data_IF_041631471157
#
_entry.id   IF_041631471157
#
_cell.length_a   1.000
_cell.length_b   1.000
_cell.length_c   1.000
_cell.angle_alpha   90.00
_cell.angle_beta   90.00
_cell.angle_gamma   90.00
#
_symmetry.space_group_name_H-M   'P 1'
#
loop_
_entity.id
_entity.type
_entity.pdbx_description
1 polymer ?
#
# COMPACT_ATOMS: atom_id res chain seq x y z
N UNK A 1 -47.39 -16.45 2.22
CA UNK A 1 -46.22 -15.69 2.73
C UNK A 1 -46.18 -14.98 1.70
N UNK A 2 -46.74 -13.98 0.72
CA UNK A 2 -46.52 -12.95 0.11
C UNK A 2 -45.38 -11.66 0.50
N UNK A 3 -44.66 -11.54 -0.33
CA UNK A 3 -43.42 -10.22 -0.39
C UNK A 3 -44.01 -9.11 0.51
N UNK A 4 -43.53 -9.23 1.69
CA UNK A 4 -44.19 -7.59 2.17
C UNK A 4 -42.79 -6.63 1.38
N UNK A 5 -42.87 -5.75 0.87
CA UNK A 5 -42.42 -4.72 0.78
C UNK A 5 -41.78 -4.13 1.43
N UNK A 6 -40.64 -3.73 2.33
CA UNK A 6 -40.31 -2.84 3.17
C UNK A 6 -40.40 -1.67 2.97
N UNK A 7 -41.69 -0.90 3.86
CA UNK A 7 -42.01 0.38 3.52
C UNK A 7 -41.02 0.72 4.32
N UNK A 8 -40.43 1.87 3.89
CA UNK A 8 -39.51 2.76 4.50
C UNK A 8 -40.50 4.14 4.84
N UNK A 9 -40.83 4.58 6.24
CA UNK A 9 -41.26 5.81 6.49
C UNK A 9 -40.62 6.57 6.79
N UNK A 10 -40.49 7.85 6.88
CA UNK A 10 -39.62 8.71 7.86
C UNK A 10 -40.46 9.44 8.91
N UNK A 11 -38.75 9.54 9.62
CA UNK A 11 -39.31 10.36 11.22
C UNK A 11 -40.63 11.29 10.84
N UNK A 12 -41.32 11.32 11.54
CA UNK A 12 -42.92 12.08 11.52
C UNK A 12 -43.60 11.88 10.60
N UNK A 13 -43.26 10.59 9.74
CA UNK A 13 -44.21 10.49 8.75
C UNK A 13 -45.09 8.81 9.26
N UNK A 14 -46.80 8.93 9.29
CA UNK A 14 -47.69 8.22 9.69
C UNK A 14 -47.55 8.28 11.14
N UNK A 15 -48.51 6.99 11.58
CA UNK A 15 -49.01 6.94 13.33
C UNK A 15 -47.52 6.35 13.52
N UNK A 16 -46.72 5.59 13.42
CA UNK A 16 -45.80 4.87 13.66
C UNK A 16 -44.28 6.27 13.72
N UNK A 17 -44.24 6.80 12.41
CA UNK A 17 -43.45 7.85 12.81
C UNK A 17 -43.25 9.47 13.42
N UNK A 18 -45.12 9.41 13.96
CA UNK A 18 -45.38 10.11 14.86
C UNK A 18 -44.67 10.00 15.88
N UNK A 19 -45.30 8.52 16.73
CA UNK A 19 -44.72 8.09 18.08
C UNK A 19 -43.02 8.09 17.73
N UNK A 20 -42.19 7.92 16.96
CA UNK A 20 -40.63 7.92 16.82
C UNK A 20 -40.44 9.11 16.96
N UNK A 21 -41.21 10.20 16.41
CA UNK A 21 -40.58 11.70 16.83
C UNK A 21 -40.48 12.30 18.23
N UNK A 22 -41.97 11.64 18.25
CA UNK A 22 -42.60 12.28 19.82
C UNK A 22 -42.42 11.37 20.96
N UNK A 23 -41.90 10.45 20.87
CA UNK A 23 -41.78 9.37 22.09
C UNK A 23 -42.84 9.17 22.82
N UNK A 24 -44.22 9.67 22.31
CA UNK A 24 -45.54 8.94 22.73
C UNK A 24 -46.10 8.08 22.21
N UNK A 25 -47.02 7.39 23.31
CA UNK A 25 -47.69 6.44 22.46
C UNK A 25 -49.32 6.69 21.37
N UNK A 26 -49.58 6.01 20.93
CA UNK A 26 -50.60 6.32 19.69
C UNK A 26 -51.75 5.32 20.04
N UNK A 27 -52.69 5.63 20.44
CA UNK A 27 -53.79 4.56 20.35
C UNK A 27 -54.74 5.56 19.66
N UNK A 28 -55.14 4.99 18.24
CA UNK A 28 -55.54 5.09 17.11
C UNK A 28 -57.53 4.24 17.40
N UNK A 29 -58.47 4.70 17.68
CA UNK A 29 -59.62 4.25 17.27
C UNK A 29 -60.04 3.71 15.84
N UNK A 30 -60.02 4.48 15.13
CA UNK A 30 -60.85 4.51 13.69
C UNK A 30 -59.16 5.88 13.24
N UNK A 31 -58.40 4.44 12.26
CA UNK A 31 -57.41 5.05 11.46
C UNK A 31 -57.58 6.08 10.47
N UNK A 32 -59.01 6.05 9.87
CA UNK A 32 -59.83 7.04 9.03
C UNK A 32 -59.69 8.45 9.08
N UNK A 33 -59.48 8.47 10.26
CA UNK A 33 -60.08 9.87 10.98
C UNK A 33 -58.72 10.26 11.63
N UNK A 34 -57.83 9.61 11.62
CA UNK A 34 -56.33 9.75 11.82
C UNK A 34 -55.64 10.51 10.78
N UNK A 35 -55.50 12.24 10.61
CA UNK A 35 -54.63 13.00 9.34
C UNK A 35 -53.16 12.65 9.56
N UNK A 36 -52.73 11.30 10.47
CA UNK A 36 -51.24 11.46 10.42
C UNK A 36 -51.06 9.81 9.11
N UNK A 37 -52.27 9.22 9.37
CA UNK A 37 -52.46 7.96 8.69
C UNK A 37 -51.83 7.88 7.55
N UNK A 38 -50.49 7.43 7.43
CA UNK A 38 -50.50 5.98 5.97
C UNK A 38 -50.96 5.00 5.79
N UNK A 39 -51.98 4.73 4.25
CA UNK A 39 -52.32 3.72 4.37
C UNK A 39 -51.30 2.36 3.80
N UNK A 40 -50.73 1.39 4.76
CA UNK A 40 -49.65 0.38 4.32
C UNK A 40 -50.78 -0.64 4.14
N UNK A 41 -51.59 -1.50 4.72
CA UNK A 41 -52.56 -2.33 4.76
C UNK A 41 -53.83 -2.04 4.51
N UNK A 42 -54.73 -2.78 3.43
CA UNK A 42 -56.16 -1.98 3.11
C UNK A 42 -56.93 -2.95 4.03
N UNK A 43 -56.98 -3.24 4.94
CA UNK A 43 -57.76 -3.68 5.82
C UNK A 43 -57.46 -3.25 7.98
N UNK A 44 -56.95 -2.25 7.66
CA UNK A 44 -56.27 -1.90 8.85
C UNK A 44 -57.88 -0.45 9.26
N UNK A 45 -58.01 -0.54 10.10
CA UNK A 45 -59.65 0.05 10.85
C UNK A 45 -59.10 1.00 12.19
N UNK A 46 -58.16 -0.34 13.24
CA UNK A 46 -57.87 0.97 14.50
C UNK A 46 -56.10 0.32 14.18
N UNK A 47 -55.01 1.11 14.83
CA UNK A 47 -53.91 1.12 15.53
C UNK A 47 -53.95 1.09 16.29
N UNK A 48 -52.71 0.38 17.24
CA UNK A 48 -52.18 0.99 18.75
C UNK A 48 -50.40 1.01 18.28
N UNK A 49 -49.54 2.37 18.43
CA UNK A 49 -47.79 2.50 18.14
C UNK A 49 -47.49 2.74 19.85
N UNK A 50 -46.49 1.88 20.19
CA UNK A 50 -45.99 2.74 21.23
C UNK A 50 -44.38 2.40 21.20
N UNK A 51 -43.38 3.64 22.01
CA UNK A 51 -42.37 3.57 21.80
C UNK A 51 -41.47 2.72 21.87
N UNK A 52 -40.62 2.33 21.74
CA UNK A 52 -39.15 1.51 22.51
C UNK A 52 -38.17 3.19 22.44
N UNK A 53 -38.45 2.70 24.04
CA UNK A 53 -37.86 4.39 24.19
C UNK A 53 -36.37 3.17 25.69
N UNK A 54 -35.57 3.80 25.70
CA UNK A 54 -34.26 3.75 26.54
C UNK A 54 -33.43 5.06 26.78
N UNK A 55 -33.45 5.59 27.89
CA UNK A 55 -32.89 6.74 28.41
C UNK A 55 -33.58 7.68 27.77
N UNK A 56 -34.28 8.20 27.79
CA UNK A 56 -35.21 8.89 26.87
C UNK A 56 -34.74 8.97 25.18
N UNK A 57 -34.27 8.18 24.80
CA UNK A 57 -34.10 8.22 23.15
C UNK A 57 -35.10 6.29 22.65
N UNK A 58 -35.63 7.36 21.75
CA UNK A 58 -36.61 6.44 20.71
C UNK A 58 -35.47 4.81 19.81
N UNK A 59 -35.32 3.96 20.16
CA UNK A 59 -34.91 3.13 19.45
C UNK A 59 -35.69 2.24 18.47
N UNK A 60 -37.17 2.41 18.59
CA UNK A 60 -37.83 1.98 17.69
C UNK A 60 -39.51 1.88 17.93
N UNK A 61 -39.85 1.39 17.36
CA UNK A 61 -42.09 1.42 17.46
C UNK A 61 -42.38 -0.27 17.35
N UNK A 62 -43.48 -0.19 18.64
CA UNK A 62 -44.24 -1.49 18.25
C UNK A 62 -45.33 -1.17 17.66
N UNK A 63 -46.08 -1.18 16.46
CA UNK A 63 -47.06 -1.06 16.07
C UNK A 63 -47.86 -2.39 15.85
N UNK A 64 -49.36 -2.00 16.43
CA UNK A 64 -50.19 -3.30 16.44
C UNK A 64 -51.55 -2.86 15.77
N UNK A 65 -51.82 -3.55 14.43
CA UNK A 65 -52.93 -2.97 14.09
C UNK A 65 -54.08 -4.14 14.14
N UNK A 66 -55.36 -3.83 13.49
CA UNK A 66 -56.46 -4.33 13.66
C UNK A 66 -57.75 -4.05 13.16
N UNK A 67 -58.44 -5.07 12.22
CA UNK A 67 -59.18 -5.23 11.26
C UNK A 67 -60.39 -4.61 11.80
N UNK A 68 -60.59 -4.39 13.29
CA UNK A 68 -62.27 -3.98 13.55
C UNK A 68 -61.56 -2.48 14.06
N UNK A 69 -62.92 -2.00 14.21
CA UNK A 69 -62.83 -0.39 15.44
C UNK A 69 -63.22 -0.68 16.51
N UNK A 70 -62.08 0.64 16.82
CA UNK A 70 -61.50 0.34 18.15
C UNK A 70 -60.94 -0.91 19.18
N UNK A 71 -60.37 -1.75 18.58
CA UNK A 71 -59.81 -2.84 18.90
C UNK A 71 -59.20 -2.95 19.94
N UNK A 72 -58.65 -1.80 20.39
CA UNK A 72 -57.27 -1.44 21.18
C UNK A 72 -58.15 -0.87 22.48
N UNK A 73 -57.70 -1.10 24.11
CA UNK A 73 -57.79 0.31 24.96
C UNK A 73 -56.84 0.80 25.73
N UNK A 74 -57.12 1.16 26.58
CA UNK A 74 -56.32 2.13 28.03
C UNK A 74 -55.46 1.18 28.39
N UNK A 75 -56.14 -0.16 28.22
CA UNK A 75 -55.73 -1.20 29.50
C UNK A 75 -54.62 -1.95 28.46
N UNK A 76 -54.48 -2.32 27.04
CA UNK A 76 -54.22 -2.66 26.47
C UNK A 76 -52.99 -1.43 26.07
N UNK A 77 -53.26 -0.58 26.01
CA UNK A 77 -52.25 0.06 25.83
C UNK A 77 -50.99 0.15 27.00
N UNK A 78 -51.43 0.39 28.43
CA UNK A 78 -50.65 0.29 28.83
C UNK A 78 -49.91 -0.85 29.17
N UNK A 79 -50.31 -2.48 29.48
CA UNK A 79 -49.71 -3.63 28.61
C UNK A 79 -49.11 -3.78 27.18
N UNK A 80 -48.93 -3.58 26.77
CA UNK A 80 -47.88 -2.72 25.34
C UNK A 80 -47.30 -2.18 25.92
N UNK A 81 -46.81 -0.95 26.72
CA UNK A 81 -46.18 0.21 26.64
C UNK A 81 -44.93 -0.76 27.84
N UNK A 82 -45.44 -1.48 28.79
CA UNK A 82 -44.62 -2.15 29.75
C UNK A 82 -44.10 -3.40 29.33
N UNK A 83 -44.38 -4.09 27.66
CA UNK A 83 -43.67 -4.81 26.95
C UNK A 83 -42.78 -4.43 26.73
N UNK A 84 -43.46 -2.64 25.62
CA UNK A 84 -42.55 -1.99 24.99
C UNK A 84 -41.13 -1.71 25.57
N UNK A 85 -41.20 -1.20 27.11
CA UNK A 85 -39.87 -1.25 27.69
C UNK A 85 -39.00 -1.98 28.16
N UNK A 86 -39.66 -3.02 28.42
CA UNK A 86 -39.07 -4.67 28.09
C UNK A 86 -38.32 -4.95 27.48
N UNK A 87 -38.77 -5.04 26.20
CA UNK A 87 -38.13 -5.27 24.79
C UNK A 87 -36.97 -3.96 24.05
N UNK A 88 -37.22 -2.89 24.24
CA UNK A 88 -36.54 -1.69 24.22
C UNK A 88 -35.12 -1.91 24.89
N UNK A 89 -34.93 -2.64 26.51
CA UNK A 89 -34.19 -2.75 27.05
C UNK A 89 -33.05 -4.13 26.63
N UNK A 90 -33.68 -4.91 26.04
CA UNK A 90 -33.25 -5.98 25.38
C UNK A 90 -32.30 -5.69 24.32
N UNK A 91 -33.71 -5.05 22.77
CA UNK A 91 -32.33 -4.69 22.14
C UNK A 91 -31.77 -3.81 21.97
N UNK A 92 -32.00 -2.48 23.16
CA UNK A 92 -31.02 -2.00 22.87
C UNK A 92 -29.09 -2.58 23.51
N UNK A 93 -29.83 -3.26 24.45
CA UNK A 93 -28.27 -4.38 25.21
C UNK A 93 -27.89 -5.23 24.03
N UNK A 94 -28.31 -5.54 23.27
CA UNK A 94 -28.30 -6.87 21.76
C UNK A 94 -27.09 -5.65 21.26
N UNK A 95 -27.83 -4.37 20.40
CA UNK A 95 -27.22 -3.31 19.80
C UNK A 95 -25.96 -3.08 19.94
N UNK A 96 -25.88 -2.28 21.77
CA UNK A 96 -24.62 -2.03 22.31
C UNK A 96 -23.45 -3.44 22.47
N UNK A 97 -23.92 -4.33 22.80
CA UNK A 97 -23.11 -5.64 22.82
C UNK A 97 -22.23 -6.00 21.37
N UNK A 98 -23.24 -6.15 20.51
CA UNK A 98 -22.79 -6.36 18.57
C UNK A 98 -21.82 -4.86 18.47
N UNK A 99 -21.97 -3.59 18.91
CA UNK A 99 -21.16 -2.60 18.52
C UNK A 99 -20.12 -3.21 19.42
N UNK A 100 -20.20 -3.24 20.52
CA UNK A 100 -18.92 -3.55 21.37
C UNK A 100 -17.75 -4.74 20.65
N UNK A 101 -18.72 -5.74 20.33
CA UNK A 101 -17.78 -7.03 19.47
C UNK A 101 -17.30 -6.65 18.19
N UNK A 102 -17.62 -5.66 17.52
CA UNK A 102 -17.21 -5.15 16.19
C UNK A 102 -16.01 -4.13 17.02
N UNK A 103 -15.76 -3.59 17.81
CA UNK A 103 -15.09 -2.58 18.09
C UNK A 103 -14.08 -3.85 18.83
N UNK A 104 -13.99 -4.54 19.58
CA UNK A 104 -12.92 -5.51 20.27
C UNK A 104 -12.49 -6.33 19.00
N UNK A 105 -13.27 -7.24 17.84
CA UNK A 105 -12.11 -7.68 16.80
C UNK A 105 -11.64 -6.85 16.72
N UNK A 106 -12.15 -5.67 16.24
CA UNK A 106 -11.17 -4.89 15.15
C UNK A 106 -9.64 -4.31 16.20
N UNK A 107 -9.75 -4.29 17.10
CA UNK A 107 -8.48 -3.69 18.05
C UNK A 107 -7.73 -5.15 17.73
N UNK A 108 -8.51 -6.15 18.26
CA UNK A 108 -7.70 -7.77 17.91
C UNK A 108 -7.23 -7.51 16.83
N UNK A 109 -7.53 -7.47 15.40
CA UNK A 109 -6.55 -7.13 14.04
C UNK A 109 -6.05 -6.60 13.71
N UNK A 110 -6.34 -4.87 14.76
CA UNK A 110 -5.38 -3.71 14.62
C UNK A 110 -4.01 -4.44 14.94
N UNK A 111 -3.84 -5.16 16.64
CA UNK A 111 -2.87 -5.73 17.16
C UNK A 111 -1.79 -6.72 16.43
N UNK A 112 -2.91 -7.69 15.80
CA UNK A 112 -2.16 -8.36 14.85
C UNK A 112 -1.35 -8.02 13.84
N UNK A 113 -2.04 -7.27 13.26
CA UNK A 113 -1.30 -6.59 12.30
C UNK A 113 0.08 -6.16 12.50
N UNK A 114 -0.49 -4.75 13.58
CA UNK A 114 0.84 -4.48 14.15
C UNK A 114 2.22 -5.01 14.64
N UNK A 115 1.62 -6.33 14.76
CA UNK A 115 2.84 -7.33 15.72
C UNK A 115 3.81 -7.75 14.13
N UNK A 116 2.89 -8.37 13.43
CA UNK A 116 3.10 -8.63 12.27
C UNK A 116 4.04 -7.59 11.11
N UNK A 117 3.86 -6.38 11.17
CA UNK A 117 4.54 -5.34 10.99
C UNK A 117 5.72 -4.85 11.39
N UNK A 118 5.63 -5.23 12.98
CA UNK A 118 6.90 -5.02 13.66
C UNK A 118 7.82 -6.38 13.81
N UNK A 119 7.62 -7.61 13.67
CA UNK A 119 8.29 -8.94 13.50
C UNK A 119 8.56 -9.59 12.32
N UNK A 120 7.94 -8.65 10.92
CA UNK A 120 8.10 -8.96 10.05
C UNK A 120 9.45 -8.60 9.48
N UNK A 121 10.49 -9.66 9.04
CA UNK A 121 11.52 -9.33 8.27
C UNK A 121 11.89 -9.30 7.13
N UNK A 122 10.49 -9.20 6.35
CA UNK A 122 9.70 -9.25 5.11
C UNK A 122 8.57 -8.65 4.76
N UNK A 123 8.66 -7.35 4.10
CA UNK A 123 7.48 -6.59 3.89
C UNK A 123 6.59 -7.62 2.94
N UNK A 124 6.82 -8.77 2.51
CA UNK A 124 5.69 -9.27 1.71
C UNK A 124 5.16 -10.03 2.93
N UNK A 125 5.43 -10.89 3.91
CA UNK A 125 5.25 -11.27 4.87
C UNK A 125 4.15 -10.44 5.19
N UNK A 126 4.51 -9.11 5.66
CA UNK A 126 3.54 -8.31 6.29
C UNK A 126 2.44 -7.79 5.63
N UNK A 127 2.16 -7.50 4.15
CA UNK A 127 1.82 -7.23 3.12
C UNK A 127 0.48 -8.79 3.17
N UNK A 128 1.41 -9.72 2.84
CA UNK A 128 0.08 -11.29 3.39
C UNK A 128 -0.57 -10.84 4.01
N UNK A 129 -0.22 -10.77 5.46
CA UNK A 129 -0.79 -10.85 6.73
C UNK A 129 -2.12 -9.94 6.80
N UNK A 130 -1.99 -8.28 6.16
CA UNK A 130 -2.71 -7.35 6.19
C UNK A 130 -4.17 -7.73 5.15
N UNK A 131 -3.72 -8.33 4.04
CA UNK A 131 -4.77 -8.98 3.40
C UNK A 131 -5.34 -10.10 3.68
N UNK A 132 -4.97 -11.07 4.49
CA UNK A 132 -5.71 -11.87 4.93
C UNK A 132 -6.55 -11.38 6.10
N UNK A 133 -5.99 -10.96 6.81
CA UNK A 133 -6.73 -9.82 8.21
C UNK A 133 -7.97 -8.77 7.57
N UNK A 134 -7.61 -8.06 6.29
CA UNK A 134 -8.84 -7.45 5.25
C UNK A 134 -10.06 -8.49 5.03
N UNK A 135 -9.67 -9.95 4.31
CA UNK A 135 -10.71 -10.24 3.92
C UNK A 135 -11.55 -11.09 5.14
N UNK A 136 -10.44 -11.71 6.35
CA UNK A 136 -11.36 -12.06 7.39
C UNK A 136 -12.36 -10.98 7.91
N UNK A 137 -11.95 -9.89 8.88
CA UNK A 137 -12.58 -8.51 8.52
C UNK A 137 -14.07 -8.42 8.36
N UNK A 138 -13.82 -8.42 6.86
CA UNK A 138 -14.63 -7.97 6.30
C UNK A 138 -15.90 -8.96 5.83
N UNK A 139 -15.40 -10.12 5.60
CA UNK A 139 -15.92 -11.46 5.33
C UNK A 139 -16.11 -11.26 4.03
N UNK A 140 -14.44 -10.62 2.95
CA UNK A 140 -14.64 -10.71 1.93
C UNK A 140 -14.08 -12.04 1.03
N UNK A 141 -13.89 -12.13 0.00
CA UNK A 141 -14.12 -13.29 -0.91
C UNK A 141 -12.55 -12.87 -1.56
N UNK A 142 -12.39 -11.93 -1.59
CA UNK A 142 -10.41 -11.33 -1.89
C UNK A 142 -10.28 -10.36 -1.42
N UNK A 143 -9.13 -10.00 -1.22
CA UNK A 143 -8.48 -8.65 -0.82
C UNK A 143 -6.93 -8.47 -1.51
N UNK A 144 -6.98 -7.09 -1.92
CA UNK A 144 -5.43 -7.25 -2.72
C UNK A 144 -4.81 -5.84 -2.21
N UNK A 145 -3.52 -5.43 -2.47
CA UNK A 145 -2.99 -4.29 -2.16
C UNK A 145 -1.93 -3.90 -3.20
N UNK A 146 -2.57 -3.02 -3.80
CA UNK A 146 -1.44 -2.20 -4.51
C UNK A 146 -0.79 -0.90 -4.86
N UNK A 147 0.10 -0.89 -5.28
CA UNK A 147 1.03 0.16 -5.51
C UNK A 147 1.74 1.20 -6.38
N UNK A 148 1.06 2.09 -6.62
CA UNK A 148 1.79 3.25 -7.38
C UNK A 148 3.33 2.94 -7.70
N UNK A 149 3.76 2.41 -9.34
CA UNK A 149 4.62 2.78 -9.19
C UNK A 149 5.53 4.08 -9.32
N UNK A 150 7.08 3.98 -9.80
CA UNK A 150 7.81 5.37 -9.47
C UNK A 150 7.60 6.89 -10.19
N UNK A 151 6.59 6.17 -11.22
CA UNK A 151 6.25 7.04 -11.78
C UNK A 151 4.93 7.87 -11.67
N UNK A 152 3.76 7.00 -10.61
CA UNK A 152 3.05 7.56 -10.45
C UNK A 152 1.62 7.54 -11.41
N UNK A 153 2.00 6.68 -12.35
CA UNK A 153 1.25 6.33 -13.59
C UNK A 153 0.10 4.76 -13.24
N UNK A 154 0.63 3.93 -12.73
CA UNK A 154 0.39 2.59 -13.20
C UNK A 154 0.38 1.97 -11.47
N UNK A 155 -0.69 1.01 -11.11
CA UNK A 155 -1.28 0.60 -9.69
C UNK A 155 -0.62 -0.95 -10.06
N UNK A 156 0.23 -1.34 -9.32
CA UNK A 156 0.99 -2.89 -9.65
C UNK A 156 0.34 -3.59 -8.51
N UNK A 157 0.28 -4.87 -8.52
CA UNK A 157 -0.72 -5.69 -7.77
C UNK A 157 0.74 -6.18 -6.60
N UNK A 158 0.74 -5.87 -5.11
CA UNK A 158 1.89 -6.36 -4.49
C UNK A 158 1.70 -7.62 -3.67
N UNK A 159 0.08 -7.75 -2.83
CA UNK A 159 -0.57 -8.76 -2.21
C UNK A 159 -1.62 -9.16 -2.36
N UNK A 160 -2.11 -9.92 -2.38
CA UNK A 160 -3.53 -10.78 -2.23
C UNK A 160 -3.81 -11.28 -1.46
N UNK A 161 -4.93 -11.82 -1.06
CA UNK A 161 -5.69 -12.76 -0.17
C UNK A 161 -6.85 -13.44 -1.11
N UNK A 162 -7.26 -14.73 -1.21
CA UNK A 162 -8.31 -15.08 -1.44
C UNK A 162 -8.57 -14.88 -3.43
N UNK A 163 -7.58 -14.17 -3.75
CA UNK A 163 -7.33 -14.21 -5.34
C UNK A 163 -6.94 -15.11 -6.18
N UNK A 164 -7.95 -15.54 -7.43
CA UNK A 164 -7.71 -16.58 -8.48
C UNK A 164 -6.60 -16.35 -9.60
N UNK A 165 -6.29 -16.90 -10.30
CA UNK A 165 -4.74 -17.06 -11.22
C UNK A 165 -5.59 -15.62 -11.86
N UNK A 166 -6.75 -15.67 -12.27
CA UNK A 166 -6.92 -14.96 -13.26
C UNK A 166 -6.84 -12.93 -12.95
N UNK A 167 -7.02 -12.83 -11.57
CA UNK A 167 -6.55 -11.78 -10.55
C UNK A 167 -5.01 -11.53 -10.87
N UNK A 168 -4.04 -12.80 -10.27
CA UNK A 168 -2.98 -12.80 -10.05
C UNK A 168 -2.29 -12.35 -11.54
N UNK A 169 -2.92 -12.28 -12.84
CA UNK A 169 -2.22 -12.10 -13.86
C UNK A 169 -3.05 -10.87 -14.83
N UNK A 170 -3.29 -10.24 -13.84
CA UNK A 170 -4.23 -9.13 -14.88
C UNK A 170 -3.28 -7.57 -14.94
N UNK A 171 -3.21 -7.41 -15.88
CA UNK A 171 -2.32 -6.35 -16.31
C UNK A 171 -2.45 -5.42 -15.24
N UNK A 172 -1.00 -4.20 -15.30
CA UNK A 172 -1.29 -3.36 -14.26
C UNK A 172 -2.29 -2.61 -14.26
N UNK A 173 -3.20 -1.67 -13.52
CA UNK A 173 -3.76 -0.58 -14.00
C UNK A 173 -3.63 1.10 -14.08
N UNK A 174 -3.59 1.70 -15.01
CA UNK A 174 -3.33 2.60 -15.21
C UNK A 174 -4.27 3.84 -14.44
N UNK A 175 -3.33 4.30 -13.76
CA UNK A 175 -4.30 5.78 -13.13
C UNK A 175 -5.38 6.92 -13.46
N UNK A 176 -4.58 7.13 -14.75
CA UNK A 176 -5.55 8.62 -15.70
C UNK A 176 -6.80 8.29 -15.31
N UNK A 177 -7.09 6.92 -16.07
CA UNK A 177 -8.18 7.08 -16.46
C UNK A 177 -9.18 5.53 -15.74
N UNK A 178 -8.81 5.04 -14.62
CA UNK A 178 -9.83 4.26 -13.27
C UNK A 178 -10.05 4.41 -12.94
N UNK A 179 -11.36 3.19 -12.44
CA UNK A 179 -11.85 3.41 -11.07
C UNK A 179 -11.02 3.52 -9.83
N UNK A 180 -9.47 2.93 -9.56
CA UNK A 180 -8.69 3.07 -8.85
C UNK A 180 -7.58 3.93 -8.47
N UNK A 181 -7.27 4.85 -9.77
CA UNK A 181 -7.05 5.85 -10.35
C UNK A 181 -7.66 7.17 -9.65
N UNK A 182 -9.11 7.11 -9.44
CA UNK A 182 -10.05 7.77 -8.78
C UNK A 182 -10.14 7.78 -7.51
N UNK A 183 -9.60 6.85 -6.84
CA UNK A 183 -9.38 6.63 -5.56
C UNK A 183 -7.75 7.43 -4.80
N UNK A 184 -7.05 6.68 -5.55
CA UNK A 184 -5.26 7.51 -5.44
C UNK A 184 -5.88 9.29 -5.76
N UNK A 185 -6.37 9.61 -6.79
CA UNK A 185 -6.26 11.04 -6.67
C UNK A 185 -7.34 11.99 -5.97
N UNK A 186 -8.45 11.37 -5.46
CA UNK A 186 -9.21 11.77 -4.07
C UNK A 186 -8.59 11.68 -2.99
N UNK A 187 -7.92 10.65 -2.42
CA UNK A 187 -7.65 10.17 -1.36
C UNK A 187 -8.65 10.06 -0.72
N UNK A 188 -10.06 9.50 -1.05
CA UNK A 188 -10.92 8.96 -0.40
C UNK A 188 -11.63 7.60 -0.79
N UNK A 189 -12.31 6.94 0.27
CA UNK A 189 -12.57 5.66 -0.26
C UNK A 189 -13.66 5.69 -1.44
N UNK A 190 -13.80 4.40 -2.33
CA UNK A 190 -14.83 4.46 -3.26
C UNK A 190 -15.80 2.99 -3.30
N UNK A 191 -16.78 2.79 -3.45
CA UNK A 191 -17.04 1.63 -3.51
C UNK A 191 -18.51 1.57 -4.79
N UNK A 192 -18.74 0.52 -5.32
CA UNK A 192 -19.12 -0.44 -6.38
C UNK A 192 -19.97 -1.23 -5.91
N UNK A 193 -20.98 -1.05 -5.74
CA UNK A 193 -22.37 -2.21 -5.79
C UNK A 193 -21.85 -3.41 -6.60
N UNK A 194 -21.99 -3.35 -7.86
CA UNK A 194 -21.43 -4.46 -8.75
C UNK A 194 -20.85 -3.86 -9.69
N UNK A 195 -19.37 -4.59 -10.02
CA UNK A 195 -18.29 -4.10 -10.58
C UNK A 195 -18.68 -5.00 -12.53
N UNK A 196 -19.03 -6.01 -12.00
CA UNK A 196 -19.49 -6.72 -13.29
C UNK A 196 -20.00 -6.14 -14.40
N UNK A 197 -21.38 -5.17 -13.83
CA UNK A 197 -22.31 -4.33 -15.03
C UNK A 197 -21.87 -2.91 -14.74
N UNK A 198 -20.84 -2.63 -13.56
CA UNK A 198 -20.37 -1.14 -13.59
C UNK A 198 -19.79 -0.89 -14.94
N UNK A 199 -20.11 0.60 -15.55
CA UNK A 199 -19.14 1.06 -16.89
C UNK A 199 -18.25 2.01 -16.19
N UNK A 200 -17.61 1.82 -14.93
CA UNK A 200 -16.70 2.81 -14.29
C UNK A 200 -15.49 1.76 -14.21
N UNK A 201 -15.53 0.70 -13.78
CA UNK A 201 -14.61 -0.07 -14.08
C UNK A 201 -14.81 -1.37 -14.98
N UNK A 202 -12.86 -1.06 -14.97
CA UNK A 202 -12.13 -1.54 -16.52
C UNK A 202 -12.14 -2.93 -16.55
N UNK A 203 -12.14 -3.72 -15.83
CA UNK A 203 -11.63 -5.49 -15.43
C UNK A 203 -12.72 -5.74 -14.91
N UNK A 204 -14.13 -5.85 -15.83
CA UNK A 204 -15.06 -6.42 -15.72
C UNK A 204 -15.33 -8.61 -16.50
N UNK A 205 -13.97 -8.66 -17.08
CA UNK A 205 -14.28 -9.96 -17.66
C UNK A 205 -13.44 -10.63 -16.67
N UNK A 206 -12.53 -10.10 -16.02
CA UNK A 206 -11.99 -10.78 -14.80
C UNK A 206 -12.39 -10.95 -13.13
N UNK A 207 -13.66 -10.04 -13.36
CA UNK A 207 -14.48 -9.28 -12.24
C UNK A 207 -15.55 -10.94 -12.50
N UNK A 208 -15.86 -11.25 -13.56
CA UNK A 208 -16.67 -12.63 -14.05
C UNK A 208 -15.56 -13.85 -13.43
N UNK A 209 -14.72 -13.45 -14.13
CA UNK A 209 -13.96 -15.17 -13.69
C UNK A 209 -13.62 -15.92 -12.92
N UNK A 210 -13.28 -14.72 -11.99
CA UNK A 210 -12.86 -14.78 -10.32
C UNK A 210 -14.71 -14.25 -9.90
N UNK A 211 -15.01 -14.53 -10.13
CA UNK A 211 -16.80 -14.60 -9.23
C UNK A 211 -16.77 -13.19 -7.95
N UNK A 212 -16.21 -11.89 -8.87
CA UNK A 212 -15.82 -10.55 -7.99
C UNK A 212 -16.95 -10.08 -7.88
N UNK A 213 -17.89 -9.13 -7.56
CA UNK A 213 -18.94 -8.49 -7.53
C UNK A 213 -19.50 -6.92 -7.18
N UNK A 214 -18.98 -7.11 -5.51
CA UNK A 214 -18.93 -6.03 -5.06
C UNK A 214 -17.54 -5.41 -4.83
N UNK A 215 -17.20 -4.21 -4.68
CA UNK A 215 -15.71 -3.59 -4.49
C UNK A 215 -15.87 -2.54 -3.70
N UNK A 216 -14.87 -2.64 -2.76
CA UNK A 216 -14.55 -1.33 -2.07
C UNK A 216 -12.97 -0.94 -2.48
N UNK A 217 -12.74 -0.17 -2.77
CA UNK A 217 -11.22 0.68 -2.76
C UNK A 217 -10.97 1.47 -2.03
N UNK A 218 -10.00 1.89 -1.00
CA UNK A 218 -9.30 2.39 -0.01
C UNK A 218 -8.12 3.16 -0.45
N UNK A 219 -7.97 4.38 -0.61
CA UNK A 219 -6.28 4.64 -0.85
C UNK A 219 -5.59 4.35 0.70
N UNK A 220 -4.14 3.92 0.04
CA UNK A 220 -2.97 3.87 1.06
C UNK A 220 -2.46 4.92 1.14
N UNK A 221 -2.64 6.40 1.96
CA UNK A 221 -1.68 7.39 2.50
C UNK A 221 -0.42 7.51 3.44
N UNK A 222 -0.19 8.12 3.15
CA UNK A 222 1.70 8.27 3.66
C UNK A 222 2.03 9.85 3.37
N UNK A 223 2.01 10.32 4.48
CA UNK A 223 2.99 11.79 4.02
C UNK A 223 1.72 12.76 3.48
N UNK A 224 0.71 12.49 3.33
CA UNK A 224 -0.14 13.35 2.75
C UNK A 224 -0.57 12.79 0.95
N UNK A 225 -0.15 11.91 0.90
CA UNK A 225 -0.05 11.63 -0.51
C UNK A 225 -0.43 9.71 -0.68
N UNK A 226 -1.38 9.46 -1.77
CA UNK A 226 -1.59 8.26 -2.05
C UNK A 226 -0.40 7.37 -2.76
N UNK A 227 -0.14 6.33 -1.94
CA UNK A 227 1.09 5.59 -2.45
C UNK A 227 0.56 4.25 -3.16
N UNK A 228 -0.86 3.95 -3.02
CA UNK A 228 -1.74 2.66 -3.79
C UNK A 228 -2.89 2.53 -3.09
N UNK A 229 -3.57 1.96 -3.09
CA UNK A 229 -4.98 1.07 -2.65
C UNK A 229 -5.15 -0.40 -2.16
N UNK A 230 -5.77 -0.14 -0.81
CA UNK A 230 -6.27 -1.45 -0.36
C UNK A 230 -7.73 -1.51 -1.24
N UNK A 231 -8.13 -2.63 -1.64
CA UNK A 231 -9.07 -3.12 -2.44
C UNK A 231 -9.61 -4.59 -1.84
N UNK A 232 -11.15 -4.64 -1.84
CA UNK A 232 -11.88 -5.48 -0.78
C UNK A 232 -12.99 -6.02 -1.75
N UNK A 233 -13.11 -6.70 -1.76
CA UNK A 233 -14.18 -7.62 -3.19
C UNK A 233 -15.06 -8.43 -2.42
N UNK A 234 -16.52 -8.45 -2.33
CA UNK A 234 -17.31 -9.29 -2.54
C UNK A 234 -17.95 -10.33 -3.50
N UNK A 235 -18.56 -11.49 -3.24
CA UNK A 235 -18.94 -12.48 -3.97
C UNK A 235 -20.66 -12.20 -4.74
N UNK A 236 -21.33 -11.01 -4.17
CA UNK A 236 -22.55 -10.43 -3.95
C UNK A 236 -22.51 -9.04 -4.32
N UNK A 237 -23.55 -8.80 -4.91
CA UNK A 237 -24.05 -7.19 -4.58
C UNK A 237 -24.06 -6.59 -3.54
N UNK A 238 -23.40 -5.76 -3.17
CA UNK A 238 -23.31 -5.27 -1.82
C UNK A 238 -23.02 -3.45 -1.53
N UNK A 239 -23.74 -3.37 -0.86
CA UNK A 239 -23.20 -1.55 -0.33
C UNK A 239 -22.18 -2.18 1.26
N UNK A 240 -21.06 -1.13 1.28
CA UNK A 240 -20.22 -1.12 2.25
C UNK A 240 -20.70 -0.08 3.81
N UNK A 241 -21.17 -0.45 4.67
CA UNK A 241 -21.49 0.27 5.71
C UNK A 241 -19.91 1.05 5.82
N UNK A 242 -20.68 1.72 6.19
CA UNK A 242 -19.77 3.55 7.12
C UNK A 242 -18.87 2.62 8.30
N UNK A 243 -19.09 1.60 8.91
CA UNK A 243 -18.20 1.17 9.85
C UNK A 243 -17.58 0.00 8.78
N UNK A 244 -17.61 -0.72 7.85
CA UNK A 244 -17.21 -1.61 6.96
C UNK A 244 -15.49 -0.62 6.79
N UNK A 245 -16.17 1.28 5.95
CA UNK A 245 -15.01 1.51 5.45
C UNK A 245 -14.09 2.11 5.94
N UNK A 246 -14.15 2.37 7.63
CA UNK A 246 -13.28 2.69 8.48
C UNK A 246 -12.67 1.50 9.01
N UNK A 247 -13.14 0.52 8.99
CA UNK A 247 -11.91 -1.00 8.98
C UNK A 247 -11.13 -0.75 7.78
N UNK A 248 -11.69 -0.62 6.53
CA UNK A 248 -10.57 -0.72 5.76
C UNK A 248 -9.35 0.08 5.44
N UNK A 249 -10.06 1.67 5.93
CA UNK A 249 -9.01 2.84 5.83
C UNK A 249 -8.07 2.07 7.15
N UNK A 250 -8.30 2.26 8.30
CA UNK A 250 -7.62 1.63 9.26
C UNK A 250 -6.54 0.75 8.82
N UNK A 251 -6.87 -0.07 8.13
CA UNK A 251 -6.01 -1.32 7.65
C UNK A 251 -5.09 -0.85 5.93
N UNK A 252 -5.68 0.07 5.63
CA UNK A 252 -5.00 0.82 4.58
C UNK A 252 -3.62 1.52 5.61
N UNK A 253 -4.15 2.53 6.46
CA UNK A 253 -3.38 3.23 7.03
C UNK A 253 -1.59 2.29 7.75
N UNK A 254 -2.49 1.66 8.43
CA UNK A 254 -1.04 0.57 8.69
C UNK A 254 -0.47 0.01 7.72
N UNK A 255 -1.30 -0.56 6.24
CA UNK A 255 -0.20 -0.62 5.41
C UNK A 255 0.86 0.13 4.53
N UNK A 256 0.35 1.28 4.70
CA UNK A 256 0.89 2.50 4.45
C UNK A 256 2.18 2.30 4.96
N UNK A 257 1.98 2.52 6.52
CA UNK A 257 3.24 2.75 7.22
C UNK A 257 4.15 1.53 6.99
N UNK A 258 3.56 0.52 7.31
CA UNK A 258 4.40 -0.89 7.28
C UNK A 258 5.58 -0.73 5.72
N UNK A 259 4.66 -0.22 4.47
CA UNK A 259 5.44 -0.07 3.09
C UNK A 259 6.77 1.11 3.69
N UNK A 260 6.37 2.04 4.28
CA UNK A 260 7.09 3.15 3.76
C UNK A 260 7.94 2.89 4.84
N UNK A 261 7.89 1.89 5.81
CA UNK A 261 8.93 1.87 6.56
C UNK A 261 9.95 0.77 6.43
N UNK A 262 9.57 -0.35 5.55
CA UNK A 262 10.14 -0.91 4.66
C UNK A 262 10.97 -0.62 3.61
N UNK A 263 10.51 0.11 2.81
CA UNK A 263 11.33 1.06 2.22
C UNK A 263 12.71 1.98 2.36
N UNK A 264 12.14 2.72 3.95
CA UNK A 264 13.38 3.34 4.16
C UNK A 264 14.41 2.76 4.89
N UNK A 265 14.08 0.96 6.01
CA UNK A 265 15.07 0.41 6.19
C UNK A 265 15.93 -0.16 5.16
N UNK A 266 15.46 -0.47 4.20
CA UNK A 266 16.43 -0.64 2.59
C UNK A 266 17.47 0.46 2.24
N UNK A 267 16.69 1.26 2.19
CA UNK A 267 17.42 2.75 1.82
C UNK A 267 18.67 2.94 2.83
N UNK A 268 18.47 2.80 4.02
CA UNK A 268 19.32 2.64 4.73
C UNK A 268 20.33 1.58 5.13
N UNK A 269 19.80 0.42 4.49
CA UNK A 269 20.86 -0.72 4.04
C UNK A 269 21.96 -0.56 3.12
N UNK A 270 21.30 -0.03 1.85
CA UNK A 270 21.94 0.37 0.80
C UNK A 270 22.68 1.85 0.95
N UNK A 271 22.15 2.84 1.67
CA UNK A 271 23.43 3.37 2.07
C UNK A 271 24.82 3.74 2.96
N UNK A 272 24.24 2.68 3.91
CA UNK A 272 25.03 1.94 4.61
C UNK A 272 26.11 1.50 3.71
N UNK A 273 26.24 0.35 2.85
CA UNK A 273 27.06 -0.53 2.30
C UNK A 273 27.90 0.68 1.36
N UNK A 274 27.27 1.74 0.82
CA UNK A 274 28.31 2.77 0.41
C UNK A 274 28.91 3.37 0.94
N UNK A 275 28.47 3.56 2.07
CA UNK A 275 29.20 4.49 2.99
C UNK A 275 30.24 3.85 3.17
N UNK A 276 30.52 2.78 3.75
CA UNK A 276 31.32 2.02 3.70
C UNK A 276 32.36 1.38 2.84
N UNK A 277 31.45 1.39 1.51
CA UNK A 277 32.60 1.08 0.02
C UNK A 277 33.17 2.27 0.68
N UNK A 278 33.31 3.45 0.17
CA UNK A 278 33.41 4.81 0.31
C UNK A 278 35.01 5.09 1.25
N UNK A 279 33.95 4.54 2.66
CA UNK A 279 35.36 4.88 3.84
C UNK A 279 36.62 3.54 3.58
N UNK A 280 35.88 2.57 3.10
CA UNK A 280 37.28 1.74 2.12
C UNK A 280 38.39 2.20 1.29
N UNK A 281 37.82 3.01 0.30
CA UNK A 281 38.25 3.16 -0.70
C UNK A 281 39.31 4.88 -0.30
N UNK A 282 38.43 5.34 0.40
CA UNK A 282 39.22 6.46 1.12
C UNK A 282 40.51 6.40 2.34
N UNK A 283 40.49 5.17 2.85
CA UNK A 283 41.40 4.52 3.62
C UNK A 283 42.70 4.21 2.99
N UNK A 284 42.35 3.32 1.72
CA UNK A 284 43.15 3.03 0.89
C UNK A 284 43.72 4.13 -0.19
N UNK A 285 43.32 5.13 -0.22
CA UNK A 285 43.78 6.11 -1.19
C UNK A 285 44.61 7.12 0.06
N UNK A 286 44.51 7.45 1.37
CA UNK A 286 45.58 7.55 2.47
C UNK A 286 47.04 6.99 2.49
N UNK A 287 46.48 5.59 2.44
CA UNK A 287 48.00 4.65 2.46
C UNK A 287 48.58 4.86 1.08
N UNK A 288 47.98 4.57 0.03
CA UNK A 288 48.61 4.47 -1.32
C UNK A 288 49.49 5.93 -1.68
N UNK A 289 49.14 7.02 -1.17
CA UNK A 289 49.82 8.51 -0.74
C UNK A 289 50.71 7.90 -0.16
N UNK A 290 50.53 7.61 1.00
CA UNK A 290 52.24 7.22 2.13
C UNK A 290 53.34 6.43 0.94
N UNK A 291 52.51 4.93 1.03
CA UNK A 291 53.53 4.28 0.05
C UNK A 291 53.83 4.91 -1.26
N UNK A 292 53.23 5.09 -2.09
CA UNK A 292 53.27 5.76 -2.92
C UNK A 292 54.68 6.73 -3.10
N UNK A 293 55.02 7.52 -2.02
CA UNK A 293 55.80 8.21 -1.45
C UNK A 293 56.66 7.85 -1.02
N UNK A 294 57.30 6.64 -0.49
CA UNK A 294 57.87 5.94 0.14
C UNK A 294 58.53 5.01 -0.81
N UNK A 295 58.07 4.88 -1.95
CA UNK A 295 58.38 3.91 -3.06
C UNK A 295 58.95 4.64 -3.69
N UNK A 296 58.75 6.33 -4.66
CA UNK A 296 59.63 7.67 -5.32
C UNK A 296 60.72 8.01 -4.64
N UNK A 297 60.54 7.63 -3.31
CA UNK A 297 62.04 8.28 -2.68
C UNK A 297 63.22 7.26 -3.04
N UNK A 298 63.50 5.89 -2.93
CA UNK A 298 64.26 4.86 -3.27
C UNK A 298 64.02 4.90 -4.80
N UNK A 299 63.59 4.92 -5.12
CA UNK A 299 63.53 4.51 -6.86
C UNK A 299 63.89 6.05 -7.55
N UNK A 300 63.57 7.11 -7.50
CA UNK A 300 64.59 8.48 -7.29
C UNK A 300 65.82 8.09 -7.24
N UNK A 301 66.22 8.14 -6.13
CA UNK A 301 67.77 7.85 -6.21
C UNK A 301 68.35 7.06 -6.55
N UNK A 302 67.59 5.78 -6.92
CA UNK A 302 68.46 4.84 -7.61
C UNK A 302 68.67 5.01 -9.65
N UNK A 303 67.69 5.71 -9.75
CA UNK A 303 67.72 6.36 -11.07
C UNK A 303 68.85 7.15 -11.27
N UNK A 304 68.39 8.16 -10.30
CA UNK A 304 69.99 9.25 -10.11
C UNK A 304 70.97 8.94 -10.24
N UNK A 305 71.50 7.47 -9.60
CA UNK A 305 72.75 6.72 -9.42
C UNK A 305 73.01 5.86 -10.43
N UNK A 306 71.77 5.41 -11.67
CA UNK A 306 72.19 4.64 -12.48
C UNK A 306 72.54 5.69 -13.60
N UNK A 307 71.91 6.93 -13.96
CA UNK A 307 72.51 7.50 -14.96
C UNK A 307 73.54 8.13 -14.50
N UNK A 308 74.63 8.62 -13.24
CA UNK A 308 75.52 8.90 -12.56
C UNK A 308 76.74 7.92 -12.87
N UNK A 309 76.19 6.81 -12.94
CA UNK A 309 77.40 5.79 -13.32
C UNK A 309 77.72 5.49 -14.71
N UNK A 310 77.19 5.84 -15.84
CA UNK A 310 77.28 6.26 -17.25
C UNK A 310 78.03 4.90 -17.86
N UNK A 311 76.87 4.08 -17.82
CA UNK A 311 77.35 2.80 -17.90
C UNK A 311 76.72 2.83 -19.59
N UNK A 312 78.02 2.53 -20.46
CA UNK A 312 77.95 2.79 -21.64
C UNK A 312 78.28 1.75 -21.98
N UNK A 313 77.97 0.64 -22.83
CA UNK A 313 78.56 -0.18 -23.92
C UNK A 313 78.45 -0.20 -25.15
N UNK A 314 79.47 -0.86 -25.51
CA UNK A 314 79.02 -1.17 -26.89
C UNK A 314 77.86 -2.12 -27.72
N UNK A 315 77.28 -2.01 -28.53
CA UNK A 315 76.05 -2.61 -29.00
C UNK A 315 76.47 -4.27 -29.16
N UNK A 316 77.04 -4.90 -29.25
CA UNK A 316 77.76 -6.21 -29.37
C UNK A 316 78.04 -6.81 -27.80
N UNK A 317 78.02 -5.73 -26.70
CA UNK A 317 78.22 -6.53 -25.66
C UNK A 317 76.84 -6.36 -24.69
N UNK A 318 76.95 -7.92 -24.45
CA UNK A 318 75.80 -8.45 -23.34
C UNK A 318 75.38 -7.19 -22.64
N UNK A 319 76.32 -6.55 -21.98
CA UNK A 319 75.89 -5.77 -20.39
C UNK A 319 75.05 -4.61 -21.08
N UNK A 320 75.27 -4.38 -22.48
CA UNK A 320 74.12 -3.45 -23.19
C UNK A 320 72.98 -3.49 -23.01
N UNK A 321 72.55 -4.57 -23.61
CA UNK A 321 71.47 -5.16 -22.98
C UNK A 321 70.27 -4.78 -21.36
N UNK A 322 71.50 -5.55 -20.78
CA UNK A 322 71.31 -5.53 -19.02
C UNK A 322 70.71 -4.42 -18.27
N UNK A 323 71.88 -3.29 -18.59
CA UNK A 323 71.54 -1.63 -18.55
C UNK A 323 70.35 -1.21 -19.44
N UNK A 324 69.78 -1.57 -20.54
CA UNK A 324 68.77 -0.87 -20.72
C UNK A 324 67.54 -1.55 -20.73
N UNK A 325 67.30 -3.16 -19.88
CA UNK A 325 66.64 -3.62 -18.93
C UNK A 325 65.88 -2.66 -17.68
N UNK A 326 67.34 -2.51 -17.07
CA UNK A 326 67.64 -2.11 -15.94
C UNK A 326 66.78 -0.73 -16.22
N UNK A 327 67.30 0.16 -17.05
CA UNK A 327 66.08 1.41 -17.22
C UNK A 327 64.80 1.28 -17.14
N UNK A 328 64.61 0.50 -18.08
CA UNK A 328 63.09 0.13 -18.68
C UNK A 328 62.13 -0.23 -17.52
N UNK A 329 62.77 -1.03 -16.46
CA UNK A 329 62.43 -1.17 -15.56
C UNK A 329 61.88 -0.59 -14.06
N UNK A 330 62.96 0.43 -14.00
CA UNK A 330 62.79 1.46 -13.35
C UNK A 330 61.73 2.56 -13.35
N UNK A 331 61.71 2.46 -15.16
CA UNK A 331 60.47 3.54 -15.49
C UNK A 331 59.11 2.95 -15.56
N UNK A 332 58.97 1.41 -15.52
CA UNK A 332 58.19 0.88 -15.15
C UNK A 332 57.54 0.85 -13.98
N UNK A 333 58.02 1.24 -12.92
CA UNK A 333 57.78 0.56 -11.35
C UNK A 333 57.39 2.08 -11.27
N UNK A 334 57.97 3.09 -11.61
CA UNK A 334 57.73 4.77 -11.42
C UNK A 334 56.28 4.88 -12.15
N UNK A 335 55.89 4.41 -13.05
CA UNK A 335 54.43 3.68 -13.98
C UNK A 335 53.37 3.55 -12.96
N UNK A 336 53.57 2.44 -12.18
CA UNK A 336 52.99 1.61 -11.74
C UNK A 336 52.46 2.71 -10.11
N UNK A 337 53.71 2.69 -9.32
CA UNK A 337 53.38 3.72 -8.44
C UNK A 337 52.26 5.18 -8.75
N UNK A 338 52.25 5.45 -10.22
CA UNK A 338 51.65 7.04 -10.54
C UNK A 338 49.86 6.08 -10.56
N UNK A 339 49.94 4.99 -11.32
CA UNK A 339 48.85 4.86 -11.36
C UNK A 339 48.07 4.08 -9.77
N UNK A 340 48.86 3.42 -8.81
CA UNK A 340 48.08 3.54 -7.77
C UNK A 340 47.68 4.90 -7.29
N UNK A 341 48.47 6.06 -7.22
CA UNK A 341 48.30 7.34 -7.07
C UNK A 341 46.79 7.73 -7.63
N UNK A 342 46.90 7.62 -9.06
CA UNK A 342 45.67 8.05 -9.94
C UNK A 342 44.31 7.37 -8.96
N UNK A 343 44.91 5.63 -8.74
CA UNK A 343 43.30 4.99 -8.24
C UNK A 343 42.75 5.46 -7.02
N UNK A 344 44.14 5.88 -6.23
CA UNK A 344 43.41 6.22 -5.02
C UNK A 344 42.99 7.99 -4.41
N UNK A 345 43.31 8.62 -5.16
CA UNK A 345 42.81 9.80 -5.51
C UNK A 345 41.41 9.76 -6.09
N UNK A 346 40.73 9.73 -5.14
CA UNK A 346 38.90 10.06 -5.53
C UNK A 346 38.90 11.41 -6.31
N UNK A 347 39.39 11.77 -7.33
CA UNK A 347 39.17 12.64 -8.35
C UNK A 347 37.72 12.79 -8.43
N UNK A 348 37.15 14.16 -7.80
CA UNK A 348 36.13 14.83 -8.35
C UNK A 348 35.91 14.74 -10.03
N UNK A 349 34.87 13.93 -10.26
CA UNK A 349 34.17 13.88 -11.59
C UNK A 349 34.34 15.59 -12.39
N UNK A 350 35.55 15.93 -13.19
CA UNK A 350 35.37 16.99 -13.98
C UNK A 350 34.60 16.68 -14.64
N UNK A 351 33.58 17.15 -14.91
CA UNK A 351 32.11 17.20 -16.17
C UNK A 351 32.75 18.67 -17.38
N UNK A 352 33.26 18.08 -18.43
CA UNK A 352 33.34 18.85 -19.40
C UNK A 352 32.88 18.25 -20.69
N UNK A 353 32.25 19.00 -21.80
CA UNK A 353 31.75 18.62 -23.08
C UNK A 353 33.12 17.65 -23.94
N UNK A 354 32.82 16.56 -23.78
CA UNK A 354 33.46 15.54 -24.16
C UNK A 354 33.14 14.77 -25.78
N UNK A 355 33.25 14.74 -26.71
CA UNK A 355 33.38 13.73 -28.28
C UNK A 355 33.56 13.05 -27.87
N UNK A 356 32.00 12.29 -27.56
CA UNK A 356 32.08 10.70 -27.15
C UNK A 356 32.95 9.83 -28.58
N UNK A 357 32.70 9.75 -29.79
CA UNK A 357 33.25 9.65 -30.31
C UNK A 357 34.68 9.36 -31.04
N UNK A 358 35.46 10.11 -30.23
CA UNK A 358 36.85 9.95 -29.86
C UNK A 358 37.14 9.53 -28.89
N UNK A 359 36.45 9.56 -27.81
CA UNK A 359 36.78 8.68 -26.41
C UNK A 359 36.80 7.35 -26.66
N UNK A 360 35.69 6.84 -27.99
CA UNK A 360 35.91 5.81 -28.20
C UNK A 360 36.33 5.29 -29.13
N UNK A 361 37.19 5.78 -29.99
CA UNK A 361 38.55 5.98 -30.59
C UNK A 361 39.66 5.33 -30.18
N UNK A 362 39.73 6.18 -29.06
CA UNK A 362 41.11 6.29 -28.15
C UNK A 362 40.74 5.06 -27.35
N UNK A 363 39.87 4.37 -26.38
CA UNK A 363 39.81 3.25 -26.04
C UNK A 363 40.04 2.39 -27.22
N UNK A 364 39.08 2.35 -27.98
CA UNK A 364 39.44 1.32 -29.66
C UNK A 364 41.27 1.03 -29.25
N UNK A 365 42.42 2.38 -29.63
CA UNK A 365 43.51 2.04 -30.11
C UNK A 365 43.70 1.42 -28.65
N UNK A 366 43.58 1.80 -27.23
CA UNK A 366 43.95 0.90 -26.10
C UNK A 366 43.94 0.08 -25.83
N UNK A 367 42.68 -0.45 -26.30
CA UNK A 367 42.35 -2.16 -26.10
C UNK A 367 42.55 -2.91 -27.19
N UNK A 368 43.20 -2.43 -28.92
CA UNK A 368 43.21 -3.25 -29.67
C UNK A 368 44.49 -4.23 -29.43
N UNK A 369 45.63 -3.94 -28.89
CA UNK A 369 46.92 -4.72 -28.28
C UNK A 369 45.95 -6.19 -27.31
N UNK A 370 45.55 -6.19 -26.92
CA UNK A 370 44.73 -6.81 -25.80
C UNK A 370 43.22 -7.76 -26.59
N UNK A 371 42.95 -7.17 -27.34
CA UNK A 371 42.12 -7.70 -28.59
C UNK A 371 42.04 -8.60 -29.34
N UNK A 372 43.85 -8.27 -30.47
CA UNK A 372 44.25 -8.92 -30.99
C UNK A 372 45.13 -10.25 -30.54
N UNK A 373 45.26 -10.35 -29.10
CA UNK A 373 45.67 -11.41 -28.89
C UNK A 373 44.88 -12.15 -28.21
N UNK A 374 43.57 -12.23 -28.22
CA UNK A 374 42.20 -12.76 -27.66
C UNK A 374 41.56 -13.02 -29.25
N UNK A 375 42.07 -12.72 -30.39
CA UNK A 375 41.34 -13.21 -31.51
C UNK A 375 39.83 -12.70 -31.82
N UNK A 376 39.37 -11.61 -31.26
CA UNK A 376 38.26 -10.49 -31.42
C UNK A 376 38.49 -9.90 -31.99
N UNK A 377 37.35 -9.88 -33.05
CA UNK A 377 36.83 -8.77 -33.69
C UNK A 377 35.93 -7.44 -33.07
N UNK A 378 36.12 -6.37 -33.13
CA UNK A 378 35.29 -5.34 -32.63
C UNK A 378 34.64 -4.44 -34.02
N UNK A 379 33.56 -4.62 -34.25
CA UNK A 379 32.67 -3.89 -35.43
C UNK A 379 32.34 -2.49 -34.90
#
# INVERSE_FOLDING_TARGET
PDGSSRLKLRMGEGITGWVAQHGKPALVPDVREDARYVKVHNHTLSELAIPLEVNGSVCGVINVDSDQLNAFSETDQALLSELASQAAIVIHNAFLYERSRIRANLFESLITVGQAINSAVDLDDALAAITREACSLMSARTSALQLLDDSGDRLTLVASHGAGEAYLNKPDVVVSDSFLGSVVHRMKPLQVENIQTSNTYQQQNMAHEEGLVALLSVPLVFGGSAIGTLNIYKADAYVFSNDEIRIAMALAELSAIAIEKARLLEHIVESEEHLRQNEKLSALGLLAGEVAHEIRNPLTVLKMLYHSLGLEFPADDPRAEDVRIIGEKMDHLNTIVEQILTFARNAEPQLQPTDVNKLINDLRILVRRKIAQQKVELE
#
